data_IF_004018665214
#
_entry.id   IF_004018665214
#
_cell.length_a   1.000
_cell.length_b   1.000
_cell.length_c   1.000
_cell.angle_alpha   90.00
_cell.angle_beta   90.00
_cell.angle_gamma   90.00
#
_symmetry.space_group_name_H-M   'P 1'
#
loop_
_entity.id
_entity.type
_entity.pdbx_description
1 polymer ?
#
# COMPACT_ATOMS: atom_id res chain seq x y z
N UNK A 1 -18.00 -13.49 16.17
CA UNK A 1 -16.83 -14.17 15.25
C UNK A 1 -16.79 -13.18 14.19
N UNK A 2 -16.53 -11.98 14.64
CA UNK A 2 -16.15 -10.68 13.43
C UNK A 2 -15.18 -11.48 12.30
N UNK A 3 -15.99 -11.89 11.01
CA UNK A 3 -15.17 -12.22 9.57
C UNK A 3 -14.20 -10.92 9.56
N UNK A 4 -13.32 -10.76 9.86
CA UNK A 4 -12.30 -10.03 9.06
C UNK A 4 -11.85 -9.66 7.64
N UNK A 5 -12.48 -8.45 7.13
CA UNK A 5 -12.17 -8.22 5.97
C UNK A 5 -11.31 -8.05 5.06
N UNK A 6 -10.65 -9.40 4.09
CA UNK A 6 -9.42 -9.22 3.80
C UNK A 6 -10.15 -8.86 2.07
N UNK A 7 -8.67 -8.05 1.55
CA UNK A 7 -8.82 -7.48 0.30
C UNK A 7 -7.19 -8.62 -0.32
N UNK A 8 -7.52 -8.97 -1.11
CA UNK A 8 -6.64 -10.14 -1.86
C UNK A 8 -7.08 -9.66 -3.49
N UNK A 9 -5.86 -9.76 -3.80
CA UNK A 9 -5.58 -10.00 -5.17
C UNK A 9 -4.29 -10.32 -5.81
N UNK A 10 -4.40 -11.49 -7.11
CA UNK A 10 -2.99 -11.73 -7.47
C UNK A 10 -1.98 -11.25 -8.19
N UNK A 11 -0.56 -11.18 -8.16
CA UNK A 11 0.22 -10.52 -9.24
C UNK A 11 -0.24 -10.49 -10.38
N UNK A 12 -0.33 -11.82 -10.83
CA UNK A 12 -0.90 -12.06 -12.37
C UNK A 12 -2.09 -11.40 -13.19
N UNK A 13 -2.84 -11.36 -12.20
CA UNK A 13 -4.51 -10.82 -12.60
C UNK A 13 -3.90 -9.57 -12.99
N UNK A 14 -4.40 -9.11 -14.50
CA UNK A 14 -4.44 -8.64 -15.37
C UNK A 14 -5.05 -7.08 -14.53
N UNK A 15 -4.79 -5.76 -15.62
CA UNK A 15 -4.77 -4.54 -14.58
C UNK A 15 -6.13 -4.30 -15.04
N UNK A 16 -6.94 -3.10 -14.54
CA UNK A 16 -8.60 -3.51 -14.78
C UNK A 16 -8.12 -2.28 -15.98
N UNK A 17 -9.06 -2.50 -16.75
CA UNK A 17 -8.95 -1.31 -18.22
C UNK A 17 -10.56 -0.83 -18.05
N UNK A 18 -11.02 0.27 -18.97
CA UNK A 18 -11.86 0.87 -19.49
C UNK A 18 -12.86 1.23 -18.20
N UNK A 19 -12.76 1.40 -17.17
CA UNK A 19 -13.43 2.12 -16.23
C UNK A 19 -12.99 3.72 -15.98
N UNK A 20 -13.66 4.51 -15.26
CA UNK A 20 -13.87 6.16 -14.84
C UNK A 20 -12.61 5.83 -14.07
N UNK A 21 -11.73 6.74 -13.03
CA UNK A 21 -11.12 6.67 -12.39
C UNK A 21 -11.99 6.96 -11.04
N UNK A 22 -13.16 7.69 -11.49
CA UNK A 22 -14.41 7.48 -10.21
C UNK A 22 -14.53 6.48 -9.64
N UNK A 23 -14.78 5.58 -10.69
CA UNK A 23 -15.85 4.35 -10.70
C UNK A 23 -14.69 3.46 -9.93
N UNK A 24 -13.33 3.47 -9.97
CA UNK A 24 -12.09 2.92 -9.53
C UNK A 24 -12.04 3.24 -8.04
N UNK A 25 -12.18 4.63 -7.84
CA UNK A 25 -12.08 4.94 -6.13
C UNK A 25 -13.43 4.68 -5.64
N UNK A 26 -14.98 5.06 -6.27
CA UNK A 26 -15.94 4.67 -5.25
C UNK A 26 -16.16 2.73 -5.39
N UNK A 27 -15.62 2.07 -6.00
CA UNK A 27 -15.46 0.82 -5.31
C UNK A 27 -15.75 0.31 -4.09
N UNK A 28 -16.38 -1.21 -3.95
CA UNK A 28 -16.08 -1.42 -2.71
C UNK A 28 -14.88 -1.90 -2.00
N UNK A 29 -13.65 -2.12 -2.70
CA UNK A 29 -12.21 -1.54 -2.56
C UNK A 29 -11.68 -0.20 -1.75
N UNK A 30 -12.59 0.30 -2.41
CA UNK A 30 -12.27 2.40 -1.77
C UNK A 30 -10.97 2.55 -2.49
N UNK A 31 -11.25 1.88 -3.81
CA UNK A 31 -9.57 2.40 -4.40
C UNK A 31 -8.36 1.76 -4.25
N UNK A 32 -8.26 0.76 -3.03
CA UNK A 32 -7.26 0.26 -3.15
C UNK A 32 -6.63 -1.14 -3.99
N UNK A 33 -7.43 -1.44 -4.44
CA UNK A 33 -6.80 -1.92 -5.78
C UNK A 33 -6.25 -1.21 -6.85
N UNK A 34 -6.87 -0.06 -7.07
CA UNK A 34 -6.30 0.84 -8.06
C UNK A 34 -5.30 1.55 -7.88
N UNK A 35 -4.77 1.26 -6.22
CA UNK A 35 -3.67 1.90 -5.80
C UNK A 35 -2.50 0.81 -5.99
N UNK A 36 -2.79 -0.59 -5.65
CA UNK A 36 -2.03 -1.37 -6.54
C UNK A 36 -1.44 -1.62 -7.72
N UNK A 37 -2.60 -1.96 -8.37
CA UNK A 37 -2.26 -1.28 -9.90
C UNK A 37 -1.47 -0.78 -10.05
N UNK A 38 -1.32 1.06 -10.11
CA UNK A 38 -0.58 1.84 -9.77
C UNK A 38 0.61 1.90 -9.65
N UNK A 39 0.81 0.77 -8.45
CA UNK A 39 2.20 0.33 -8.19
C UNK A 39 2.56 -0.36 -9.21
N UNK A 40 2.26 -1.27 -9.71
CA UNK A 40 2.43 -2.26 -10.61
C UNK A 40 2.69 -1.75 -12.06
N UNK A 41 2.11 -0.44 -12.48
CA UNK A 41 2.61 -0.01 -13.57
C UNK A 41 3.87 1.17 -13.21
N UNK A 42 3.79 1.11 -11.59
CA UNK A 42 5.07 2.57 -11.32
C UNK A 42 6.12 1.50 -11.54
N UNK A 43 5.93 0.39 -11.17
CA UNK A 43 7.26 -0.52 -11.08
C UNK A 43 7.87 -0.60 -12.67
N UNK A 44 7.04 -0.78 -13.63
CA UNK A 44 7.52 -0.60 -14.82
C UNK A 44 7.89 0.85 -15.15
N UNK A 45 7.60 1.83 -14.87
CA UNK A 45 8.13 3.23 -15.21
C UNK A 45 9.43 3.56 -14.53
N UNK A 46 9.30 3.20 -13.48
CA UNK A 46 10.65 2.94 -12.47
C UNK A 46 11.37 1.96 -11.91
N UNK A 47 12.30 0.97 -12.11
CA UNK A 47 12.46 0.00 -12.43
C UNK A 47 13.67 -0.13 -10.81
N UNK A 48 13.82 1.40 -10.40
CA UNK A 48 15.24 1.41 -9.45
C UNK A 48 13.82 1.86 -8.29
N UNK A 49 12.72 2.40 -8.37
CA UNK A 49 12.66 2.80 -7.44
C UNK A 49 11.70 1.38 -7.09
N UNK A 50 11.31 0.61 -7.89
CA UNK A 50 10.45 -0.84 -7.41
C UNK A 50 11.62 -1.91 -6.89
N UNK A 51 13.22 -2.14 -7.61
CA UNK A 51 14.28 -2.57 -6.43
C UNK A 51 14.30 -2.50 -4.89
N UNK A 52 14.19 -0.83 -4.57
CA UNK A 52 14.18 -0.65 -3.65
C UNK A 52 13.29 -0.86 -2.91
N UNK A 53 12.02 -0.99 -3.19
CA UNK A 53 10.67 -1.16 -2.42
C UNK A 53 11.17 -3.00 -2.29
N UNK A 54 11.56 -3.77 -3.21
CA UNK A 54 11.58 -5.26 -3.01
C UNK A 54 12.60 -5.64 -2.18
N UNK A 55 13.58 -4.46 -2.29
CA UNK A 55 14.57 -4.40 -0.65
C UNK A 55 14.30 -4.22 0.76
N UNK A 56 12.86 -4.02 1.12
CA UNK A 56 11.81 -4.45 1.82
C UNK A 56 11.87 -2.43 2.35
N UNK A 57 12.52 -1.36 1.67
CA UNK A 57 12.50 -0.13 1.91
C UNK A 57 10.97 0.25 1.78
N UNK A 58 10.37 1.19 2.52
CA UNK A 58 9.32 2.21 2.29
C UNK A 58 9.47 3.18 1.86
N UNK A 59 9.59 3.47 0.67
CA UNK A 59 10.13 4.35 -0.50
C UNK A 59 8.98 5.68 -0.15
N UNK A 60 9.59 6.35 -0.57
CA UNK A 60 8.19 8.21 -0.54
C UNK A 60 7.43 7.91 -1.63
N UNK A 61 6.01 7.67 -1.55
CA UNK A 61 4.83 7.76 -2.70
C UNK A 61 3.73 8.69 -2.05
N UNK A 62 3.00 9.40 -2.97
CA UNK A 62 1.78 9.61 -3.15
C UNK A 62 1.20 9.53 -1.75
N UNK A 63 0.90 8.59 -0.92
CA UNK A 63 0.52 8.38 0.04
C UNK A 63 1.38 8.05 0.94
N UNK A 64 0.79 8.69 2.46
CA UNK A 64 1.29 8.50 3.80
C UNK A 64 2.03 7.25 4.02
N UNK A 65 3.10 7.16 4.08
CA UNK A 65 4.20 5.40 4.86
C UNK A 65 4.99 5.32 4.88
N UNK A 66 5.78 6.14 3.70
CA UNK A 66 7.29 5.92 2.97
C UNK A 66 7.75 6.61 4.81
N UNK A 67 9.20 5.63 4.44
CA UNK A 67 10.05 6.58 5.47
C UNK A 67 11.64 6.83 4.86
N UNK A 68 11.67 8.25 5.27
CA UNK A 68 13.00 8.35 4.36
C UNK A 68 14.07 8.51 5.47
N UNK A 69 13.85 8.83 6.57
CA UNK A 69 14.90 8.97 8.02
C UNK A 69 14.23 8.22 8.78
N UNK A 70 14.53 7.67 9.59
CA UNK A 70 14.03 6.95 11.20
C UNK A 70 13.78 7.90 11.71
N UNK A 71 12.28 8.04 12.48
CA UNK A 71 11.94 9.00 12.86
C UNK A 71 11.94 8.56 14.95
N UNK A 72 12.27 9.47 15.89
CA UNK A 72 11.59 9.07 17.14
C UNK A 72 9.54 8.81 17.74
N UNK A 73 9.63 7.45 17.87
CA UNK A 73 8.07 7.66 18.18
C UNK A 73 7.28 6.68 16.98
N UNK A 74 6.43 6.80 17.36
CA UNK A 74 5.40 5.55 16.64
C UNK A 74 4.98 6.40 14.90
N UNK A 75 4.76 5.34 13.80
CA UNK A 75 4.65 6.16 12.83
C UNK A 75 3.17 5.38 12.29
N UNK A 76 2.52 6.10 11.45
CA UNK A 76 1.18 5.74 11.01
C UNK A 76 1.15 5.80 9.35
N UNK A 77 0.68 5.03 8.61
CA UNK A 77 0.58 5.66 7.33
C UNK A 77 -0.74 4.69 6.91
N UNK A 78 -1.12 5.27 5.58
CA UNK A 78 -2.59 5.10 5.00
C UNK A 78 -2.84 3.33 4.57
N UNK A 79 -3.83 2.53 4.43
CA UNK A 79 -3.87 1.54 3.33
C UNK A 79 -3.59 1.74 1.81
N UNK A 80 -3.82 2.60 1.54
CA UNK A 80 -3.80 2.94 0.03
C UNK A 80 -2.27 2.96 -0.27
N UNK A 81 -1.06 3.25 0.59
CA UNK A 81 0.19 3.30 1.18
C UNK A 81 0.45 1.71 0.61
N UNK A 82 0.18 1.33 1.63
CA UNK A 82 0.36 -0.23 1.80
C UNK A 82 0.15 -1.10 0.35
N UNK A 83 -1.27 -0.49 -0.01
CA UNK A 83 -1.67 -1.13 -1.83
C UNK A 83 -0.29 -0.94 -2.81
N UNK A 84 -0.11 0.08 -2.44
CA UNK A 84 0.66 0.76 -3.57
C UNK A 84 2.27 0.48 -3.44
N UNK A 85 2.52 0.33 -2.01
CA UNK A 85 3.52 -0.51 -2.40
C UNK A 85 3.79 -2.07 -2.30
N UNK A 86 2.67 -2.25 -2.19
CA UNK A 86 2.44 -4.64 -2.80
C UNK A 86 3.08 -4.65 -3.82
N UNK A 87 2.22 -3.32 -4.55
CA UNK A 87 1.85 -3.47 -6.22
C UNK A 87 3.36 -3.26 -7.06
N UNK A 88 3.96 -2.07 -6.42
CA UNK A 88 5.58 -1.57 -6.75
C UNK A 88 6.58 -2.90 -6.42
N UNK A 89 6.38 -3.70 -5.26
CA UNK A 89 6.90 -4.49 -5.16
C UNK A 89 7.29 -5.83 -6.30
N UNK A 90 5.98 -5.87 -6.47
CA UNK A 90 5.32 -7.15 -7.70
C UNK A 90 4.86 -7.97 -6.82
N UNK A 91 4.14 -7.95 -5.28
CA UNK A 91 3.63 -8.57 -4.76
C UNK A 91 2.17 -8.90 -4.75
N UNK A 92 1.24 -10.44 -4.14
CA UNK A 92 0.01 -9.80 -4.17
C UNK A 92 -0.21 -8.66 -3.35
N UNK A 93 -1.52 -8.02 -3.95
CA UNK A 93 -2.37 -7.56 -2.77
C UNK A 93 -2.80 -8.27 -1.78
N UNK A 94 -2.31 -8.13 -0.72
CA UNK A 94 -3.23 -8.75 0.85
C UNK A 94 -3.17 -7.82 1.63
N UNK A 95 -4.60 -6.89 1.81
CA UNK A 95 -4.79 -5.75 3.34
C UNK A 95 -6.35 -6.85 4.11
N UNK A 96 -5.92 -6.72 5.61
CA UNK A 96 -6.78 -6.83 6.15
C UNK A 96 -7.51 -5.23 6.51
N UNK A 97 -8.40 -5.36 6.30
CA UNK A 97 -9.32 -3.80 6.41
C UNK A 97 -9.72 -3.43 7.48
N UNK A 98 -9.76 -4.39 8.07
CA UNK A 98 -10.58 -4.36 10.20
C UNK A 98 -8.97 -4.58 10.96
N UNK A 99 -7.90 -4.33 10.41
CA UNK A 99 -6.56 -4.72 11.56
C UNK A 99 -5.54 -4.39 10.69
N UNK A 100 -4.80 -3.82 11.74
CA UNK A 100 -3.49 -2.74 11.66
C UNK A 100 -2.30 -3.59 10.90
N UNK A 101 -1.80 -3.05 9.75
CA UNK A 101 -0.45 -4.22 9.86
C UNK A 101 0.83 -3.48 9.96
N UNK A 102 1.86 -3.82 10.82
CA UNK A 102 3.37 -3.50 10.98
C UNK A 102 3.77 -3.78 9.88
N UNK A 103 4.75 -3.07 9.00
CA UNK A 103 5.80 -2.76 8.14
C UNK A 103 7.13 -2.00 9.18
N UNK A 104 8.22 -2.92 8.89
CA UNK A 104 9.51 -2.46 9.38
C UNK A 104 10.38 -2.37 7.83
N UNK A 105 10.68 -0.78 7.71
CA UNK A 105 11.85 -0.03 6.85
C UNK A 105 13.09 -1.13 6.75
N UNK A 106 13.48 -1.86 5.58
CA UNK A 106 14.37 -2.36 5.87
C UNK A 106 15.61 -1.38 5.73
N UNK A 107 15.94 -0.46 5.30
CA UNK A 107 16.68 0.95 4.83
C UNK A 107 16.96 1.55 6.19
N UNK A 108 15.76 1.86 7.34
CA UNK A 108 16.11 2.41 8.54
C UNK A 108 15.88 1.78 9.50
N UNK A 109 15.34 0.67 9.47
CA UNK A 109 14.86 0.01 10.71
C UNK A 109 13.27 0.50 11.39
N UNK A 110 12.88 1.68 10.99
CA UNK A 110 11.69 2.26 11.37
C UNK A 110 10.01 1.29 11.47
N UNK A 111 9.38 1.31 12.23
CA UNK A 111 8.42 0.46 12.06
C UNK A 111 7.23 1.25 11.81
N UNK A 112 6.62 0.96 11.18
CA UNK A 112 5.33 1.59 10.56
C UNK A 112 3.82 1.13 10.26
N UNK A 113 2.52 1.29 11.71
CA UNK A 113 1.71 1.01 11.45
C UNK A 113 0.64 1.52 10.43
N UNK A 114 0.23 0.47 9.00
CA UNK A 114 -0.66 0.86 8.65
C UNK A 114 -2.36 0.23 9.02
N UNK A 115 -3.24 1.64 8.66
CA UNK A 115 -4.66 0.79 9.70
C UNK A 115 -5.34 1.87 8.60
N UNK A 116 -7.01 1.52 8.62
CA UNK A 116 -7.74 1.76 7.99
C UNK A 116 -8.67 2.54 8.77
N UNK A 117 -8.31 3.13 9.81
CA UNK A 117 -8.74 3.65 10.92
C UNK A 117 -8.50 5.72 10.07
N UNK A 118 -9.68 5.92 9.69
CA UNK A 118 -9.72 7.51 9.87
C UNK A 118 -9.26 7.44 11.45
N UNK A 119 -7.88 8.33 11.34
CA UNK A 119 -7.77 9.09 12.35
C UNK A 119 -7.89 9.85 12.69
N UNK A 120 -9.29 10.03 13.45
CA UNK A 120 -10.13 11.31 14.02
C UNK A 120 -8.78 11.75 14.76
N UNK A 121 -7.67 12.39 14.07
CA UNK A 121 -7.58 13.54 15.72
C UNK A 121 -8.62 14.62 15.62
N UNK A 122 -8.89 14.03 17.21
CA UNK A 122 -9.67 15.34 17.42
C UNK A 122 -9.13 16.09 18.33
#
# INVERSE_FOLDING_TARGET
MDSKRRLFREITTPIREGMSTQDLWSGPDHGLIYCWERGRQKRDEDPKLAALAEAGELVVLAWRGGVETAQKGEKFGWLNYLATWQGLRGDDLEILLDDDKVIKCGRTGQEVTFTSALTTEN
#
